data_IF_653312889923
#
_entry.id   IF_653312889923
#
_cell.length_a   1.000
_cell.length_b   1.000
_cell.length_c   1.000
_cell.angle_alpha   90.00
_cell.angle_beta   90.00
_cell.angle_gamma   90.00
#
_symmetry.space_group_name_H-M   'P 1'
#
loop_
_entity.id
_entity.type
_entity.pdbx_description
1 polymer ?
#
# COMPACT_ATOMS: atom_id res chain seq x y z
N UNK A 1 -24.29 -17.60 -6.99
CA UNK A 1 -23.86 -16.29 -7.93
C UNK A 1 -22.78 -15.91 -7.42
N UNK A 2 -21.04 -16.22 -8.16
CA UNK A 2 -20.53 -15.56 -7.79
C UNK A 2 -20.57 -14.48 -7.42
N UNK A 3 -19.56 -13.35 -5.99
CA UNK A 3 -19.24 -12.14 -6.17
C UNK A 3 -18.95 -11.45 -7.15
N UNK A 4 -18.98 -9.94 -7.71
CA UNK A 4 -18.72 -9.38 -8.30
C UNK A 4 -17.64 -8.39 -7.91
N UNK A 5 -16.57 -8.51 -8.68
CA UNK A 5 -15.01 -7.94 -8.16
C UNK A 5 -14.58 -6.88 -9.53
N UNK A 6 -14.11 -5.47 -9.07
CA UNK A 6 -13.98 -4.65 -9.82
C UNK A 6 -12.75 -4.21 -9.12
N UNK A 7 -11.68 -3.87 -10.14
CA UNK A 7 -9.95 -3.11 -9.65
C UNK A 7 -10.27 -1.77 -10.32
N UNK A 8 -9.80 -1.07 -9.32
CA UNK A 8 -9.70 0.47 -9.96
C UNK A 8 -8.59 0.97 -9.72
N UNK A 9 -7.37 2.13 -10.43
CA UNK A 9 -6.19 2.52 -10.54
C UNK A 9 -6.77 3.97 -10.23
N UNK A 10 -6.09 4.51 -9.35
CA UNK A 10 -5.66 6.09 -9.21
C UNK A 10 -4.75 6.50 -9.38
N UNK A 11 -4.05 7.28 -8.17
CA UNK A 11 -2.34 7.53 -8.54
C UNK A 11 -1.40 6.05 -7.87
N UNK A 12 -0.74 5.56 -8.46
CA UNK A 12 -0.25 4.14 -8.40
C UNK A 12 1.11 4.43 -9.59
N UNK A 13 1.49 3.05 -9.39
CA UNK A 13 2.22 2.53 -10.44
C UNK A 13 1.61 1.32 -11.06
N UNK A 14 0.17 1.18 -10.76
CA UNK A 14 -0.46 -0.27 -11.22
C UNK A 14 0.19 -1.69 -11.46
N UNK A 15 0.91 -1.64 -9.92
CA UNK A 15 2.18 -2.74 -9.76
C UNK A 15 1.74 -3.59 -8.97
N UNK A 16 0.59 -3.26 -8.12
CA UNK A 16 -0.58 -4.22 -7.16
C UNK A 16 -1.46 -4.76 -8.64
N UNK A 17 -1.70 -4.42 -9.15
CA UNK A 17 -2.59 -5.07 -10.49
C UNK A 17 -1.97 -5.90 -11.05
N UNK A 18 -0.85 -5.38 -11.78
CA UNK A 18 0.18 -6.54 -12.17
C UNK A 18 0.76 -7.44 -11.62
N UNK A 19 0.88 -7.90 -10.23
CA UNK A 19 0.94 -8.65 -9.60
C UNK A 19 -0.40 -9.64 -9.47
N UNK A 20 -1.63 -9.22 -10.43
CA UNK A 20 -2.50 -9.94 -9.94
C UNK A 20 -2.88 -10.49 -11.27
N UNK A 21 -2.80 -9.58 -12.04
CA UNK A 21 -2.71 -10.42 -13.75
C UNK A 21 -1.33 -11.85 -14.10
N UNK A 22 -0.41 -11.32 -13.29
CA UNK A 22 0.72 -12.08 -13.55
C UNK A 22 0.54 -13.31 -12.46
N UNK A 23 -0.56 -13.65 -12.06
CA UNK A 23 -1.20 -14.77 -10.51
C UNK A 23 -1.08 -16.29 -11.81
N UNK A 24 -1.01 -15.88 -13.01
CA UNK A 24 -0.52 -17.36 -13.81
C UNK A 24 -2.22 -18.00 -13.71
N UNK A 25 -1.80 -19.59 -13.19
CA UNK A 25 -2.43 -21.00 -13.43
C UNK A 25 -3.32 -19.89 -11.84
N UNK A 26 -2.90 -19.32 -10.62
CA UNK A 26 -3.82 -19.41 -9.95
C UNK A 26 -4.98 -18.39 -9.84
N UNK A 27 -4.75 -17.31 -11.20
CA UNK A 27 -6.16 -16.57 -11.54
C UNK A 27 -7.04 -17.22 -11.55
N UNK A 28 -7.13 -18.84 -12.51
CA UNK A 28 -8.43 -19.41 -12.80
C UNK A 28 -8.52 -20.02 -11.71
N UNK A 29 -8.23 -20.56 -10.80
CA UNK A 29 -8.50 -20.40 -9.40
C UNK A 29 -9.51 -19.47 -8.41
N UNK A 30 -8.89 -18.23 -8.93
CA UNK A 30 -9.59 -16.95 -8.47
C UNK A 30 -11.08 -17.15 -8.99
N UNK A 31 -11.23 -17.11 -10.18
CA UNK A 31 -12.07 -17.02 -11.40
C UNK A 31 -13.15 -18.08 -11.32
N UNK A 32 -12.92 -18.88 -10.71
CA UNK A 32 -13.47 -20.32 -10.19
C UNK A 32 -14.95 -19.61 -8.68
N UNK A 33 -13.70 -18.88 -7.91
CA UNK A 33 -14.46 -17.69 -6.57
C UNK A 33 -15.34 -16.96 -6.91
N UNK A 34 -14.79 -15.88 -7.48
CA UNK A 34 -15.41 -14.55 -8.00
C UNK A 34 -15.58 -14.39 -9.54
N UNK A 35 -16.22 -13.37 -9.93
CA UNK A 35 -16.47 -12.63 -11.32
C UNK A 35 -15.94 -11.40 -11.09
N UNK A 36 -14.71 -11.59 -12.04
CA UNK A 36 -14.03 -10.13 -12.47
C UNK A 36 -14.58 -9.29 -13.17
N UNK A 37 -15.15 -8.36 -12.98
CA UNK A 37 -16.05 -7.89 -14.07
C UNK A 37 -15.70 -6.13 -14.60
N UNK A 38 -14.23 -5.86 -13.62
CA UNK A 38 -13.85 -4.65 -14.18
C UNK A 38 -12.23 -5.23 -13.90
N UNK A 39 -11.58 -4.84 -14.76
CA UNK A 39 -10.10 -4.88 -14.47
C UNK A 39 -8.94 -4.31 -15.80
N UNK A 40 -8.66 -2.87 -15.57
CA UNK A 40 -8.44 -2.38 -16.99
C UNK A 40 -7.62 -3.27 -17.32
N UNK A 41 -6.48 -3.56 -16.83
CA UNK A 41 -4.63 -4.34 -17.49
C UNK A 41 -5.35 -5.29 -18.09
N UNK A 42 -6.70 -6.37 -17.48
CA UNK A 42 -6.63 -7.67 -18.22
C UNK A 42 -8.10 -7.14 -19.03
N UNK A 43 -8.80 -6.84 -18.54
CA UNK A 43 -10.20 -6.92 -19.53
C UNK A 43 -10.94 -5.07 -19.48
N UNK A 44 -11.74 -5.38 -20.71
CA UNK A 44 -12.37 -3.79 -20.85
C UNK A 44 -14.29 -4.40 -20.46
N UNK A 45 -13.76 -4.20 -19.32
CA UNK A 45 -15.49 -4.04 -18.91
C UNK A 45 -15.93 -3.11 -17.84
N UNK A 46 -16.88 -3.37 -17.37
CA UNK A 46 -17.67 -2.37 -15.92
C UNK A 46 -18.84 -2.37 -15.93
N UNK A 47 -19.05 -2.32 -14.76
CA UNK A 47 -20.57 -3.09 -13.98
C UNK A 47 -20.75 -1.76 -13.23
N UNK A 48 -22.20 -1.88 -13.23
CA UNK A 48 -23.34 -1.18 -12.25
C UNK A 48 -22.97 -0.78 -10.89
N UNK A 49 -22.45 -1.90 -10.29
CA UNK A 49 -22.56 -2.28 -9.02
C UNK A 49 -21.42 -3.35 -8.84
N UNK A 50 -20.86 -3.55 -7.39
CA UNK A 50 -19.43 -4.50 -7.54
C UNK A 50 -19.90 -4.96 -5.82
N UNK A 51 -19.81 -6.11 -5.78
CA UNK A 51 -19.43 -7.25 -4.56
C UNK A 51 -18.33 -6.60 -3.92
N UNK A 52 -17.45 -6.69 -4.52
CA UNK A 52 -15.98 -5.73 -3.72
C UNK A 52 -15.27 -5.03 -4.83
N UNK A 53 -14.74 -3.87 -4.19
CA UNK A 53 -14.41 -2.75 -4.89
C UNK A 53 -12.69 -3.17 -4.50
N UNK A 54 -11.87 -3.19 -5.18
CA UNK A 54 -9.90 -3.08 -5.03
C UNK A 54 -9.64 -1.76 -5.07
N UNK A 55 -9.25 -1.00 -4.66
CA UNK A 55 -8.91 0.33 -5.17
C UNK A 55 -7.48 1.30 -4.75
N UNK A 56 -6.35 0.51 -5.88
CA UNK A 56 -5.08 1.13 -5.89
C UNK A 56 -4.84 2.28 -6.29
N UNK A 57 -3.98 3.05 -5.58
CA UNK A 57 -3.48 4.42 -6.04
C UNK A 57 -4.08 5.27 -4.55
N UNK A 58 -3.58 6.20 -4.86
CA UNK A 58 -3.54 7.27 -3.72
C UNK A 58 -4.70 8.33 -4.44
N UNK A 59 -4.92 9.08 -3.87
CA UNK A 59 -5.98 10.55 -4.02
C UNK A 59 -5.92 11.51 -4.28
N UNK A 60 -5.22 11.99 -5.06
CA UNK A 60 -4.07 13.83 -5.51
C UNK A 60 -4.82 14.05 -6.10
N UNK A 61 -6.16 14.22 -6.74
CA UNK A 61 -6.96 15.30 -7.52
C UNK A 61 -8.49 15.31 -6.73
N UNK A 62 -9.38 16.81 -7.44
CA UNK A 62 -10.61 16.35 -7.47
C UNK A 62 -11.60 15.42 -8.01
N UNK A 63 -11.43 15.22 -9.07
CA UNK A 63 -11.57 14.04 -9.72
C UNK A 63 -11.39 12.87 -9.46
N UNK A 64 -10.73 12.55 -8.82
CA UNK A 64 -10.22 11.14 -8.10
C UNK A 64 -10.60 11.13 -6.62
N UNK A 65 -11.25 11.65 -5.93
CA UNK A 65 -12.16 12.20 -4.98
C UNK A 65 -13.67 11.75 -5.30
N UNK A 66 -14.22 12.17 -6.09
CA UNK A 66 -15.57 12.16 -6.80
C UNK A 66 -15.85 10.86 -7.33
N UNK A 67 -14.94 10.19 -8.27
CA UNK A 67 -14.70 8.56 -8.73
C UNK A 67 -14.45 7.92 -7.53
N UNK A 68 -13.71 7.85 -6.77
CA UNK A 68 -13.47 7.17 -5.33
C UNK A 68 -15.12 7.53 -4.41
N UNK A 69 -15.51 8.16 -4.23
CA UNK A 69 -16.94 8.37 -3.86
C UNK A 69 -18.27 7.35 -4.21
N UNK A 70 -17.93 7.55 -5.91
CA UNK A 70 -18.52 7.04 -6.62
C UNK A 70 -18.69 5.34 -6.26
N UNK A 71 -17.57 5.31 -6.76
CA UNK A 71 -17.12 3.67 -6.72
C UNK A 71 -17.56 3.02 -5.12
N UNK A 72 -17.69 3.53 -4.02
CA UNK A 72 -18.11 3.91 -2.97
C UNK A 72 -19.65 3.10 -2.58
N UNK A 73 -20.14 4.77 -2.75
CA UNK A 73 -21.79 4.12 -3.44
C UNK A 73 -21.93 2.94 -4.29
N UNK A 74 -21.81 2.07 -5.59
CA UNK A 74 -21.93 1.16 -5.65
C UNK A 74 -21.46 -0.04 -5.42
N UNK A 75 -20.48 -0.27 -4.53
CA UNK A 75 -20.08 -1.38 -3.58
C UNK A 75 -20.15 -1.51 -2.53
N UNK A 76 -20.42 -2.86 -2.09
CA UNK A 76 -21.06 -3.35 -0.70
C UNK A 76 -19.27 -3.35 0.13
N UNK A 77 -18.53 -3.90 -0.35
CA UNK A 77 -17.19 -3.95 -0.01
C UNK A 77 -16.17 -3.21 -0.50
N UNK A 78 -15.29 -2.24 -0.17
CA UNK A 78 -14.72 -1.22 -0.50
C UNK A 78 -12.97 -2.20 0.23
N UNK A 79 -12.42 -2.19 -0.80
CA UNK A 79 -10.73 -2.34 0.21
C UNK A 79 -9.65 -1.73 -0.35
N UNK A 80 -8.90 -1.39 0.02
CA UNK A 80 -7.76 -0.48 0.09
C UNK A 80 -6.40 -1.52 -0.76
N UNK A 81 -5.97 -1.36 -1.82
CA UNK A 81 -5.22 -1.93 -2.32
C UNK A 81 -3.43 -1.69 -2.60
N UNK A 82 -2.71 -1.93 -1.79
CA UNK A 82 -1.24 -1.69 -2.12
C UNK A 82 -0.88 -0.16 -0.92
N UNK A 83 -0.33 -0.46 -0.89
CA UNK A 83 0.39 0.72 -0.05
C UNK A 83 0.05 2.35 -0.58
N UNK A 84 0.06 2.40 -1.63
CA UNK A 84 -0.49 3.87 -2.24
C UNK A 84 -1.74 3.89 -1.74
N UNK A 85 -2.73 3.21 -1.75
CA UNK A 85 -4.05 3.13 -1.36
C UNK A 85 -4.53 3.22 0.54
N UNK A 86 -3.80 2.32 1.09
CA UNK A 86 -3.72 2.02 2.39
C UNK A 86 -3.16 3.47 3.19
N UNK A 87 -1.39 3.79 2.60
CA UNK A 87 -0.68 4.96 3.13
C UNK A 87 -0.66 6.28 2.75
N UNK A 88 -1.06 6.28 1.50
CA UNK A 88 -0.63 7.27 0.48
C UNK A 88 0.75 6.81 -0.63
N UNK A 89 1.14 5.94 0.12
CA UNK A 89 2.75 5.12 -0.98
C UNK A 89 3.66 6.54 -0.89
N UNK A 90 4.30 6.21 -2.04
CA UNK A 90 5.90 7.28 -2.09
C UNK A 90 4.78 8.74 -2.48
N UNK A 91 3.61 8.71 -3.60
CA UNK A 91 3.40 9.83 -3.68
C UNK A 91 2.89 10.69 -2.51
N UNK A 92 2.70 10.10 -1.67
CA UNK A 92 2.80 11.22 -0.12
C UNK A 92 3.95 11.89 0.43
N UNK A 93 5.16 11.65 -0.30
CA UNK A 93 6.75 12.55 -0.12
C UNK A 93 6.52 13.78 -0.30
N UNK A 94 5.19 14.01 -1.54
CA UNK A 94 5.40 15.21 -1.96
C UNK A 94 4.51 16.44 -0.71
N UNK A 95 3.38 15.79 -0.08
CA UNK A 95 3.25 16.47 0.98
C UNK A 95 4.33 17.21 1.52
N UNK A 96 5.48 16.96 1.90
CA UNK A 96 6.73 17.12 2.95
C UNK A 96 7.12 18.57 2.43
N UNK A 97 6.88 19.14 1.25
CA UNK A 97 7.29 20.13 0.40
C UNK A 97 6.31 20.95 -0.22
N UNK A 98 6.68 21.73 -0.43
CA UNK A 98 5.71 23.53 -0.84
C UNK A 98 5.37 22.45 -2.53
N UNK A 99 3.82 22.73 -2.97
CA UNK A 99 3.74 21.32 -4.19
C UNK A 99 4.53 22.47 -5.34
N UNK A 100 3.97 24.19 -5.40
CA UNK A 100 4.38 24.90 -6.15
C UNK A 100 5.69 25.29 -6.54
N UNK A 101 7.34 25.30 -5.00
CA UNK A 101 8.26 25.28 -5.56
C UNK A 101 8.75 24.06 -6.25
N UNK A 102 7.87 22.74 -5.75
CA UNK A 102 8.62 21.77 -6.74
C UNK A 102 8.09 21.85 -7.85
N UNK A 103 7.09 22.20 -8.50
CA UNK A 103 6.24 22.33 -9.70
C UNK A 103 7.97 23.42 -10.54
N UNK A 104 7.97 24.47 -9.51
CA UNK A 104 9.09 25.44 -10.59
C UNK A 104 10.07 24.39 -10.37
N UNK A 105 11.08 24.05 -9.62
CA UNK A 105 12.13 23.06 -9.95
C UNK A 105 11.84 22.00 -10.80
N UNK A 106 10.76 21.93 -10.98
CA UNK A 106 10.58 19.93 -11.93
C UNK A 106 10.52 21.02 -13.70
N UNK A 107 9.48 21.74 -13.31
CA UNK A 107 9.14 22.25 -14.87
C UNK A 107 9.67 23.79 -15.22
N UNK A 108 10.20 24.21 -14.29
CA UNK A 108 10.57 25.33 -14.90
C UNK A 108 9.95 26.86 -14.86
N UNK A 109 9.90 27.32 -16.33
CA UNK A 109 8.55 28.47 -16.46
C UNK A 109 7.67 28.13 -17.23
N UNK A 110 7.67 26.21 -16.93
CA UNK A 110 6.27 25.92 -17.76
C UNK A 110 5.40 25.29 -16.17
N UNK A 111 5.95 25.77 -14.91
CA UNK A 111 5.17 25.07 -13.97
C UNK A 111 3.54 25.07 -13.69
N UNK A 112 3.08 26.22 -14.15
CA UNK A 112 1.89 26.55 -14.35
C UNK A 112 0.60 26.10 -15.83
N UNK A 113 0.23 24.55 -15.02
CA UNK A 113 -0.24 23.71 -15.96
C UNK A 113 -1.42 23.38 -15.11
N UNK A 114 -2.75 23.94 -15.62
CA UNK A 114 -4.21 24.15 -14.67
C UNK A 114 -4.20 22.60 -14.59
N UNK A 115 -4.29 21.79 -15.90
CA UNK A 115 -4.86 20.40 -16.46
C UNK A 115 -3.59 19.34 -15.58
N UNK A 116 -2.99 19.75 -14.88
CA UNK A 116 -1.95 18.75 -13.92
C UNK A 116 -1.90 19.14 -12.40
N UNK A 117 -3.05 19.82 -12.41
CA UNK A 117 -3.43 20.57 -10.57
C UNK A 117 -3.59 19.27 -9.98
N UNK A 118 -3.06 18.93 -8.92
CA UNK A 118 -2.77 17.96 -7.71
C UNK A 118 -3.38 18.84 -6.63
N UNK A 119 -3.25 18.20 -5.33
CA UNK A 119 -3.80 18.76 -4.03
C UNK A 119 -2.80 17.59 -2.88
N UNK A 120 -2.85 17.65 -1.96
CA UNK A 120 -1.84 17.02 -0.54
C UNK A 120 -2.61 15.41 -1.19
N UNK A 121 -1.55 14.17 -1.61
CA UNK A 121 -1.73 13.02 -1.43
C UNK A 121 -2.59 12.46 -0.13
N UNK A 122 -3.45 11.87 -0.32
CA UNK A 122 -4.38 11.31 0.63
C UNK A 122 -4.89 10.01 0.44
N UNK A 123 -4.65 8.96 1.46
CA UNK A 123 -5.04 7.64 1.31
C UNK A 123 -6.10 7.63 1.32
N UNK A 124 -6.77 6.23 0.54
CA UNK A 124 -8.70 6.06 0.21
C UNK A 124 -9.19 6.46 1.67
N UNK A 125 -8.94 5.62 2.76
CA UNK A 125 -9.66 5.80 4.07
C UNK A 125 -9.88 7.15 4.55
N UNK A 126 -9.12 8.26 4.15
CA UNK A 126 -8.97 9.80 4.75
C UNK A 126 -10.22 10.85 3.71
N UNK A 127 -10.62 9.81 2.80
CA UNK A 127 -11.79 10.12 1.65
C UNK A 127 -13.21 9.65 1.56
N UNK A 128 -13.26 8.51 1.85
CA UNK A 128 -14.53 7.12 2.12
C UNK A 128 -14.45 6.17 2.65
N UNK A 129 -15.36 5.91 3.46
CA UNK A 129 -14.90 4.49 4.69
C UNK A 129 -14.36 3.53 3.61
N UNK A 130 -13.81 2.50 4.53
CA UNK A 130 -12.89 1.12 3.69
C UNK A 130 -13.21 0.37 4.82
N UNK A 131 -13.66 -0.81 4.40
CA UNK A 131 -13.79 -2.17 4.75
C UNK A 131 -12.78 -2.85 5.05
N UNK A 132 -11.88 -3.12 4.33
CA UNK A 132 -10.44 -3.74 4.71
C UNK A 132 -9.40 -3.06 3.99
N UNK A 133 -8.56 -3.90 3.85
CA UNK A 133 -6.85 -3.70 3.58
C UNK A 133 -6.21 -4.76 3.12
N UNK A 134 -5.49 -4.32 2.37
CA UNK A 134 -4.24 -5.14 1.65
C UNK A 134 -3.20 -4.59 1.06
N UNK A 135 -2.40 -4.31 2.50
CA UNK A 135 -0.86 -3.52 1.98
C UNK A 135 0.31 -3.97 1.33
N UNK A 136 1.02 -3.31 0.83
CA UNK A 136 2.50 -3.73 0.14
C UNK A 136 2.72 -3.32 -0.76
N UNK A 137 3.81 -2.84 -1.10
CA UNK A 137 4.71 -2.32 -2.59
C UNK A 137 5.63 -3.24 -3.12
N UNK A 138 4.83 -4.08 -4.10
CA UNK A 138 3.81 -4.29 -4.14
C UNK A 138 3.14 -5.44 -3.55
N UNK A 139 1.52 -5.72 -3.55
CA UNK A 139 0.69 -6.67 -2.83
C UNK A 139 1.58 -8.20 -2.59
N UNK A 140 1.30 -8.84 -1.80
CA UNK A 140 2.16 -10.61 -1.64
C UNK A 140 0.57 -11.09 -2.18
N UNK A 141 0.92 -11.95 -3.42
CA UNK A 141 0.28 -12.64 -3.87
C UNK A 141 -0.96 -13.43 -2.93
N UNK A 142 -0.30 -14.53 -2.37
CA UNK A 142 -0.86 -15.31 -1.32
C UNK A 142 -1.56 -14.83 -0.46
N UNK A 143 -1.77 -13.56 0.14
CA UNK A 143 -1.89 -12.56 0.98
C UNK A 143 -3.35 -11.89 0.40
N UNK A 144 -3.18 -11.85 -1.02
CA UNK A 144 -4.19 -11.22 -1.57
C UNK A 144 -4.72 -12.11 -2.11
N UNK A 145 -4.91 -13.34 -2.48
CA UNK A 145 -5.86 -14.52 -2.75
C UNK A 145 -6.40 -15.16 -1.37
N UNK A 146 -5.87 -14.67 -0.45
CA UNK A 146 -6.14 -15.28 1.08
C UNK A 146 -7.34 -14.58 1.42
N UNK A 147 -7.05 -13.17 1.38
CA UNK A 147 -8.18 -12.21 1.49
C UNK A 147 -9.25 -11.88 0.73
N UNK A 148 -9.33 -12.30 -0.38
CA UNK A 148 -10.48 -12.26 -1.73
C UNK A 148 -11.10 -13.49 -1.08
N UNK A 149 -10.90 -14.40 -1.16
CA UNK A 149 -11.22 -15.19 -0.92
C UNK A 149 -11.91 -15.54 0.34
N UNK A 150 -11.62 -14.64 1.73
CA UNK A 150 -12.16 -14.35 2.85
C UNK A 150 -13.93 -13.69 2.75
N UNK A 151 -13.21 -12.86 1.52
CA UNK A 151 -14.27 -11.57 1.47
C UNK A 151 -15.25 -12.18 0.26
N UNK A 152 -15.10 -13.22 -0.21
CA UNK A 152 -16.12 -13.44 -1.06
C UNK A 152 -16.91 -14.47 -0.28
N UNK A 153 -16.24 -15.16 1.27
CA UNK A 153 -17.37 -16.06 1.88
C UNK A 153 -18.13 -15.23 2.73
N UNK A 154 -17.88 -14.05 2.70
CA UNK A 154 -18.67 -12.71 3.90
C UNK A 154 -17.94 -13.13 5.36
N UNK A 155 -16.63 -13.48 5.54
CA UNK A 155 -15.52 -13.35 6.08
C UNK A 155 -15.03 -12.55 6.26
N UNK A 156 -14.62 -11.73 7.38
CA UNK A 156 -13.26 -10.37 7.77
C UNK A 156 -12.19 -11.29 7.59
N UNK A 157 -11.74 -10.30 7.19
CA UNK A 157 -9.94 -10.62 6.24
C UNK A 157 -9.40 -10.52 7.37
N UNK A 158 -8.37 -11.45 8.07
CA UNK A 158 -7.35 -11.35 9.14
C UNK A 158 -5.95 -10.87 8.33
N UNK A 159 -5.48 -9.69 8.67
CA UNK A 159 -4.16 -9.41 8.31
C UNK A 159 -3.15 -9.85 9.77
N UNK A 160 -1.85 -10.17 9.41
CA UNK A 160 -0.84 -10.12 10.71
C UNK A 160 -0.90 -8.55 11.42
N UNK A 161 -0.60 -9.38 12.68
CA UNK A 161 -0.91 -8.41 13.86
C UNK A 161 0.99 -8.68 14.78
N UNK A 162 1.89 -8.78 14.24
CA UNK A 162 2.82 -8.88 14.40
C UNK A 162 4.23 -8.69 13.31
N UNK A 163 4.89 -8.41 13.36
CA UNK A 163 6.60 -7.35 12.68
C UNK A 163 6.88 -8.55 11.80
N UNK A 164 6.71 -8.03 11.10
CA UNK A 164 8.04 -8.51 9.23
C UNK A 164 9.04 -9.52 10.35
N UNK A 165 10.09 -9.31 11.03
CA UNK A 165 10.74 -10.17 11.81
C UNK A 165 10.31 -11.11 12.67
N UNK A 166 8.86 -11.39 12.36
CA UNK A 166 8.67 -12.84 12.96
C UNK A 166 8.89 -13.69 11.38
N UNK A 167 8.48 -13.12 10.57
CA UNK A 167 9.05 -13.92 9.21
C UNK A 167 10.12 -13.83 8.68
N UNK A 168 11.29 -13.27 8.75
CA UNK A 168 12.80 -12.93 8.63
C UNK A 168 12.88 -13.94 9.59
N UNK A 169 12.93 -14.33 10.80
CA UNK A 169 13.44 -15.31 11.63
C UNK A 169 13.18 -16.68 10.75
N UNK A 170 11.98 -16.76 10.85
CA UNK A 170 11.26 -18.36 9.77
C UNK A 170 11.88 -18.47 8.64
N UNK A 171 12.92 -17.75 7.76
CA UNK A 171 13.28 -17.88 6.84
C UNK A 171 14.98 -17.63 7.31
N UNK A 172 14.99 -18.16 8.18
CA UNK A 172 16.66 -17.76 8.73
C UNK A 172 17.31 -16.82 8.26
N UNK A 173 17.27 -15.97 8.36
CA UNK A 173 17.49 -14.42 7.49
C UNK A 173 18.61 -14.00 8.31
N UNK A 174 19.66 -13.51 8.19
CA UNK A 174 21.08 -12.70 9.03
C UNK A 174 20.20 -11.68 9.48
N UNK A 175 20.17 -10.80 10.49
CA UNK A 175 19.70 -9.68 10.73
C UNK A 175 20.28 -8.30 10.71
N UNK A 176 19.76 -7.77 9.62
CA UNK A 176 20.22 -6.52 8.73
C UNK A 176 21.16 -5.45 9.54
N UNK A 177 20.82 -5.55 11.02
CA UNK A 177 21.63 -4.93 12.02
C UNK A 177 22.72 -5.61 12.29
N UNK A 178 22.82 -6.60 12.46
CA UNK A 178 23.99 -7.36 12.48
C UNK A 178 25.08 -7.06 11.29
N UNK A 179 25.06 -6.51 10.00
CA UNK A 179 25.36 -6.39 9.12
C UNK A 179 25.63 -4.61 8.97
N UNK A 180 25.37 -3.42 9.78
CA UNK A 180 25.80 -2.68 9.83
C UNK A 180 24.57 -1.66 8.89
N UNK A 181 23.25 -2.40 8.66
CA UNK A 181 22.12 -1.61 7.79
C UNK A 181 20.99 -2.06 8.50
N UNK A 182 20.54 -0.36 8.40
CA UNK A 182 19.11 0.09 9.30
C UNK A 182 17.57 -0.99 8.53
N UNK A 183 16.99 -0.97 9.66
CA UNK A 183 15.84 -1.95 8.79
C UNK A 183 14.50 -1.28 9.58
N UNK A 184 13.50 -1.17 9.12
CA UNK A 184 11.98 -0.74 9.53
C UNK A 184 11.43 -2.52 9.96
N UNK A 185 11.66 -3.38 9.99
CA UNK A 185 11.18 -4.73 10.46
C UNK A 185 10.66 -5.00 11.40
N UNK A 186 11.10 -4.52 12.47
CA UNK A 186 10.82 -4.60 13.88
C UNK A 186 9.35 -3.94 14.24
N UNK A 187 9.00 -2.72 13.66
CA UNK A 187 7.73 -1.57 13.98
C UNK A 187 6.61 -2.32 12.51
N UNK A 188 7.51 -3.03 11.29
CA UNK A 188 6.29 -3.32 9.93
C UNK A 188 5.54 -4.18 10.23
N UNK A 189 4.15 -4.18 9.88
CA UNK A 189 3.43 -5.38 10.01
C UNK A 189 3.71 -6.41 8.93
N UNK A 190 3.90 -7.44 9.57
CA UNK A 190 3.96 -8.71 8.68
C UNK A 190 3.26 -9.12 7.15
N UNK A 191 3.29 -10.06 6.70
CA UNK A 191 2.30 -10.49 5.44
C UNK A 191 3.26 -10.98 4.21
N UNK A 192 4.46 -10.63 4.04
CA UNK A 192 5.08 -10.08 2.71
C UNK A 192 6.21 -11.32 2.71
N UNK A 193 6.59 -12.20 3.80
CA UNK A 193 7.25 -13.87 3.94
C UNK A 193 8.54 -12.93 3.94
N UNK A 194 8.92 -11.80 4.52
CA UNK A 194 9.97 -11.16 4.67
C UNK A 194 10.79 -10.48 3.39
N UNK A 195 10.07 -10.75 2.38
CA UNK A 195 11.07 -10.69 1.20
C UNK A 195 12.39 -9.81 0.68
N UNK A 196 12.22 -8.51 1.48
CA UNK A 196 13.12 -7.53 1.27
C UNK A 196 14.45 -8.24 1.85
N UNK A 197 14.53 -8.66 3.56
CA UNK A 197 15.30 -9.16 4.33
C UNK A 197 15.87 -10.07 3.38
N UNK A 198 15.19 -11.29 3.30
CA UNK A 198 15.49 -12.32 2.71
C UNK A 198 16.49 -12.14 1.13
N UNK A 199 16.53 -11.33 0.17
CA UNK A 199 17.26 -10.96 -0.47
C UNK A 199 18.34 -9.97 -0.15
N UNK A 200 18.84 -9.16 1.22
CA UNK A 200 19.81 -8.87 2.06
C UNK A 200 19.29 -7.13 1.53
N UNK A 201 17.96 -6.36 1.65
CA UNK A 201 17.42 -5.64 1.17
C UNK A 201 16.74 -5.25 2.77
N UNK A 202 16.76 -3.69 2.97
CA UNK A 202 16.43 -3.62 4.70
C UNK A 202 14.12 -3.37 4.15
N UNK A 203 13.64 -3.62 5.54
CA UNK A 203 12.42 -3.54 5.27
C UNK A 203 11.98 -1.83 5.33
N UNK A 204 11.50 -1.03 4.75
CA UNK A 204 11.00 0.60 4.12
C UNK A 204 9.88 0.64 4.79
N UNK A 205 9.15 -0.36 5.50
CA UNK A 205 7.48 -0.15 5.84
C UNK A 205 6.50 -0.04 4.94
N UNK A 206 6.74 -0.48 3.53
CA UNK A 206 5.62 -0.41 3.17
C UNK A 206 4.22 -0.91 2.95
N UNK A 207 4.19 -1.36 4.33
CA UNK A 207 2.77 -2.55 5.11
C UNK A 207 2.30 -1.58 6.11
N UNK A 208 2.98 -0.27 6.45
CA UNK A 208 2.55 0.48 7.41
C UNK A 208 2.96 -0.37 8.92
N UNK A 209 2.39 0.45 9.86
CA UNK A 209 2.71 -0.11 11.83
C UNK A 209 2.11 -1.28 11.78
N UNK A 210 2.65 -2.56 12.79
CA UNK A 210 1.89 -3.31 13.72
C UNK A 210 1.11 -2.79 14.42
N UNK A 211 -0.41 -2.87 14.67
CA UNK A 211 -1.05 -2.48 16.06
C UNK A 211 -0.51 -1.62 16.98
N UNK A 212 0.19 -1.67 17.63
CA UNK A 212 0.89 -1.86 18.78
C UNK A 212 2.28 -1.50 18.41
N UNK A 213 3.00 -0.53 17.52
CA UNK A 213 4.35 -0.64 17.33
C UNK A 213 5.32 0.03 18.70
N UNK A 214 6.35 -0.29 19.18
CA UNK A 214 7.03 0.03 20.02
C UNK A 214 8.58 0.94 19.36
N UNK A 215 7.84 2.36 19.23
CA UNK A 215 8.39 3.20 18.64
C UNK A 215 9.79 3.53 19.14
N UNK A 216 9.60 3.86 20.58
CA UNK A 216 10.91 4.35 21.38
C UNK A 216 12.04 3.06 21.10
N UNK A 217 11.96 1.96 21.41
CA UNK A 217 12.75 0.49 21.03
C UNK A 217 13.38 0.56 19.80
N UNK A 218 12.55 0.99 18.63
CA UNK A 218 13.15 1.46 17.10
C UNK A 218 13.95 2.25 17.03
N UNK A 219 13.81 3.58 17.76
CA UNK A 219 14.79 4.46 17.88
C UNK A 219 16.05 4.33 18.67
N UNK A 220 16.04 4.00 19.46
CA UNK A 220 17.00 3.75 20.40
C UNK A 220 18.08 2.59 20.18
N UNK A 221 17.74 1.03 19.07
CA UNK A 221 17.91 0.30 18.13
C UNK A 221 18.60 1.31 16.79
N UNK A 222 18.07 2.14 16.31
CA UNK A 222 18.31 2.93 15.04
C UNK A 222 19.82 3.58 15.65
N UNK A 223 19.73 4.24 16.93
CA UNK A 223 20.44 5.09 17.44
C UNK A 223 21.91 4.12 17.93
N UNK A 224 21.53 3.49 18.46
CA UNK A 224 22.66 2.18 18.79
C UNK A 224 23.23 1.65 17.83
N UNK A 225 22.61 1.71 16.47
CA UNK A 225 23.37 1.00 15.18
C UNK A 225 24.30 2.52 14.26
N UNK A 226 24.04 3.87 15.02
CA UNK A 226 24.37 4.51 14.39
C UNK A 226 24.23 5.29 13.40
N UNK A 227 22.44 5.10 12.81
CA UNK A 227 22.04 5.33 12.15
C UNK A 227 20.94 7.27 12.24
N UNK A 228 21.96 7.96 11.26
CA UNK A 228 21.04 9.37 11.63
C UNK A 228 20.38 9.51 11.42
N UNK A 229 19.48 10.97 12.83
CA UNK A 229 18.18 10.80 12.89
C UNK A 229 17.11 11.49 11.22
N UNK A 230 18.22 11.99 10.34
CA UNK A 230 17.84 12.55 8.98
C UNK A 230 17.64 10.82 8.44
N UNK A 231 18.14 9.87 8.41
CA UNK A 231 18.19 8.51 7.80
C UNK A 231 17.21 8.19 8.50
N UNK A 232 16.76 8.10 9.66
CA UNK A 232 15.35 7.77 10.23
C UNK A 232 14.06 8.47 9.36
N UNK A 233 14.05 9.67 9.55
CA UNK A 233 13.43 10.05 9.48
C UNK A 233 13.03 9.70 7.75
N UNK A 234 13.67 9.79 6.85
CA UNK A 234 13.70 8.81 5.42
C UNK A 234 13.08 8.07 5.53
N UNK A 235 13.81 6.88 6.19
CA UNK A 235 12.77 5.93 6.37
C UNK A 235 11.91 5.42 6.55
N UNK A 236 10.94 6.21 7.64
CA UNK A 236 9.69 6.16 7.89
C UNK A 236 8.97 6.91 7.03
N UNK A 237 9.22 7.91 6.05
CA UNK A 237 8.34 9.21 5.45
C UNK A 237 8.77 8.28 4.31
N UNK A 238 9.24 7.14 3.57
CA UNK A 238 9.15 6.80 2.26
C UNK A 238 7.41 6.20 2.16
N UNK A 239 6.90 5.66 3.16
CA UNK A 239 5.50 5.50 2.79
C UNK A 239 4.68 5.89 4.12
N UNK A 240 5.12 7.02 4.02
CA UNK A 240 4.06 7.73 4.76
C UNK A 240 3.79 7.15 5.89
N UNK A 241 4.80 6.67 6.79
CA UNK A 241 4.72 6.91 7.99
C UNK A 241 4.68 7.61 8.38
N UNK A 242 3.77 8.04 9.69
CA UNK A 242 3.41 9.41 10.17
C UNK A 242 4.74 9.86 10.73
N UNK A 243 5.02 11.26 10.42
CA UNK A 243 6.65 11.72 11.27
C UNK A 243 6.06 12.06 12.65
N UNK A 244 4.90 12.69 13.30
CA UNK A 244 4.75 12.35 14.46
C UNK A 244 5.09 11.20 15.45
N UNK A 245 5.08 10.08 14.72
CA UNK A 245 5.94 8.76 15.12
C UNK A 245 7.22 8.84 15.68
N UNK A 246 8.07 9.82 14.82
CA UNK A 246 9.59 9.76 15.26
C UNK A 246 9.55 10.85 16.48
N UNK A 247 10.63 10.52 17.36
CA UNK A 247 10.59 11.61 18.59
C UNK A 247 11.12 12.45 18.23
#
# INVERSE_FOLDING_TARGET
>A
MKPRVGFFDFTCCEGCQLQIADLEEEIIGLADIVDIVEFREVLTGSAASYDIALIEGSITRNSDEERVKDIRKRSKILVEFGACAHLGGVNKLKNLRDETAVRREVYGDAWNMPHLNTYPTRAVHEVVKVDAAIPGCPVNRREFITIVKALAMGLPPKLPDYPVCVECKKRDNVCLYDIGMACLGPVTRAGCDAICPTHKSACEGCRGLVPDPNKNSMRDVLAKNGISLDEVFRMFTMYAIDPEVLP
#
